data_IF_770751943996
#
_entry.id   IF_770751943996
#
_cell.length_a   1.000
_cell.length_b   1.000
_cell.length_c   1.000
_cell.angle_alpha   90.00
_cell.angle_beta   90.00
_cell.angle_gamma   90.00
#
_symmetry.space_group_name_H-M   'P 1'
#
loop_
_entity.id
_entity.type
_entity.pdbx_description
1 polymer ?
#
# COMPACT_ATOMS: atom_id res chain seq x y z
N UNK A 1 29.52 14.49 -6.72
CA UNK A 1 29.72 13.99 -4.56
C UNK A 1 30.68 12.70 -4.78
N UNK A 2 31.18 12.81 -3.83
CA UNK A 2 32.53 11.05 -3.91
C UNK A 2 31.65 10.65 -2.69
N UNK A 3 32.78 9.32 -2.97
CA UNK A 3 32.34 7.81 -2.53
C UNK A 3 31.91 8.24 -1.06
N UNK A 4 32.31 8.97 -0.09
CA UNK A 4 32.24 9.38 1.40
C UNK A 4 30.59 9.81 1.49
N UNK A 5 30.55 11.07 0.39
CA UNK A 5 29.46 11.87 0.93
C UNK A 5 28.31 10.80 0.36
N UNK A 6 28.73 10.25 -0.86
CA UNK A 6 27.74 9.23 -1.82
C UNK A 6 26.98 8.07 -0.47
N UNK A 7 28.09 7.26 0.09
CA UNK A 7 27.76 6.58 1.08
C UNK A 7 26.80 7.02 2.25
N UNK A 8 27.19 7.76 2.96
CA UNK A 8 26.27 8.85 3.72
C UNK A 8 25.26 9.14 3.31
N UNK A 9 24.76 9.54 2.20
CA UNK A 9 23.41 9.90 1.43
C UNK A 9 22.97 8.60 1.34
N UNK A 10 23.06 7.60 0.75
CA UNK A 10 22.31 6.55 0.18
C UNK A 10 22.46 5.49 1.32
N UNK A 11 22.58 5.73 2.71
CA UNK A 11 22.49 4.81 3.77
C UNK A 11 23.59 3.55 3.21
N UNK A 12 24.52 2.95 2.31
CA UNK A 12 25.57 2.55 1.83
C UNK A 12 26.77 2.58 2.68
N UNK A 13 27.44 1.35 2.93
CA UNK A 13 28.81 1.21 3.31
C UNK A 13 29.65 1.49 2.44
N UNK A 14 31.22 2.55 2.27
CA UNK A 14 31.81 3.00 1.35
C UNK A 14 32.24 1.71 0.81
N UNK A 15 32.44 0.62 1.37
CA UNK A 15 32.52 -0.94 0.52
C UNK A 15 31.87 -1.72 -0.45
N UNK A 16 30.43 -1.54 0.19
CA UNK A 16 29.20 -1.52 -0.87
C UNK A 16 29.20 -0.99 -1.89
N UNK A 17 29.52 0.52 -1.48
CA UNK A 17 29.58 0.97 -2.95
C UNK A 17 30.80 0.79 -4.01
N UNK A 18 32.03 0.81 -3.14
CA UNK A 18 33.06 0.63 -3.96
C UNK A 18 33.24 -1.03 -4.82
N UNK A 19 32.02 -1.98 -4.28
CA UNK A 19 31.65 -2.69 -5.05
C UNK A 19 31.21 -3.15 -6.01
N UNK A 20 29.78 -1.79 -5.67
CA UNK A 20 29.17 -1.74 -7.03
C UNK A 20 29.17 -1.08 -8.27
N UNK A 21 30.35 0.23 -7.85
CA UNK A 21 31.30 0.72 -8.96
C UNK A 21 32.00 -0.45 -9.70
N UNK A 22 32.71 -1.63 -9.42
CA UNK A 22 33.64 -2.26 -9.41
C UNK A 22 32.81 -2.92 -10.57
N UNK A 23 31.62 -3.33 -10.24
CA UNK A 23 30.82 -4.89 -11.18
C UNK A 23 30.06 -3.94 -11.78
N UNK A 24 29.73 -2.67 -11.84
CA UNK A 24 29.31 -1.82 -13.02
C UNK A 24 30.56 -1.37 -14.30
N UNK A 25 31.47 -1.22 -13.73
CA UNK A 25 32.72 -0.77 -14.54
C UNK A 25 33.26 -2.35 -15.32
N UNK A 26 33.05 -3.59 -14.61
CA UNK A 26 33.46 -4.89 -15.13
C UNK A 26 32.49 -5.01 -16.17
N UNK A 27 31.23 -4.39 -16.27
CA UNK A 27 29.87 -4.79 -16.88
C UNK A 27 30.20 -3.91 -18.13
N UNK A 28 31.07 -2.63 -18.13
CA UNK A 28 30.94 -1.88 -19.44
C UNK A 28 30.23 -0.21 -18.92
N UNK A 29 29.50 -0.17 -17.57
CA UNK A 29 29.34 0.79 -17.41
C UNK A 29 30.12 1.59 -16.24
N UNK A 30 30.37 3.11 -17.74
CA UNK A 30 31.58 3.75 -17.00
C UNK A 30 30.73 5.24 -16.14
N UNK A 31 30.86 5.20 -14.58
CA UNK A 31 30.47 6.42 -13.95
C UNK A 31 31.39 7.42 -14.34
N UNK A 32 31.09 8.69 -14.23
CA UNK A 32 31.36 9.88 -14.38
C UNK A 32 32.67 10.25 -13.48
N UNK A 33 34.07 10.49 -13.51
CA UNK A 33 35.20 10.83 -12.50
C UNK A 33 35.35 11.96 -12.98
N UNK A 34 35.66 12.47 -11.43
CA UNK A 34 36.28 13.53 -11.23
C UNK A 34 37.70 13.62 -10.98
N UNK A 35 38.61 14.25 -10.82
CA UNK A 35 40.08 14.62 -9.96
C UNK A 35 39.36 14.85 -8.55
N UNK A 36 40.34 14.22 -7.56
CA UNK A 36 40.22 14.33 -6.03
C UNK A 36 41.49 13.98 -5.99
N UNK A 37 42.34 15.08 -5.23
CA UNK A 37 44.03 15.08 -4.79
C UNK A 37 44.50 14.00 -5.65
N UNK A 38 44.80 15.03 -6.57
CA UNK A 38 45.61 14.09 -7.69
C UNK A 38 45.43 12.55 -8.35
N UNK A 39 44.21 12.21 -7.96
CA UNK A 39 43.66 10.80 -8.11
C UNK A 39 42.57 11.30 -8.64
N UNK A 40 42.05 9.78 -10.05
CA UNK A 40 41.13 9.95 -10.19
C UNK A 40 39.88 8.95 -9.33
N UNK A 41 39.10 10.33 -9.15
CA UNK A 41 37.56 9.58 -8.20
C UNK A 41 36.04 9.46 -9.05
N UNK A 42 35.28 8.34 -8.82
CA UNK A 42 33.90 8.51 -9.01
C UNK A 42 33.10 9.81 -8.90
N UNK A 43 32.71 10.69 -9.51
CA UNK A 43 31.53 11.52 -9.35
C UNK A 43 30.34 11.34 -9.77
N UNK A 44 29.73 10.66 -8.41
CA UNK A 44 28.35 10.64 -8.26
C UNK A 44 27.49 11.69 -8.11
N UNK A 45 26.13 11.25 -8.86
CA UNK A 45 24.91 12.25 -8.52
C UNK A 45 23.78 12.35 -7.64
N UNK A 46 22.66 12.54 -7.23
CA UNK A 46 21.99 12.13 -6.31
C UNK A 46 20.83 10.89 -7.18
N UNK A 47 20.91 10.99 -8.82
CA UNK A 47 19.82 10.09 -9.32
C UNK A 47 20.90 9.00 -9.32
N UNK A 48 21.92 8.62 -8.71
CA UNK A 48 22.86 7.07 -8.48
C UNK A 48 22.41 6.96 -7.33
N UNK A 49 21.81 7.03 -6.27
CA UNK A 49 21.40 6.49 -5.43
C UNK A 49 20.90 5.49 -5.23
N UNK A 50 19.59 6.04 -6.07
CA UNK A 50 18.50 4.52 -6.59
C UNK A 50 18.98 3.42 -6.93
N UNK A 51 19.87 3.72 -7.90
CA UNK A 51 20.61 2.48 -8.54
C UNK A 51 21.62 1.57 -7.40
N UNK A 52 21.92 2.18 -6.80
CA UNK A 52 23.08 1.97 -5.55
C UNK A 52 22.46 0.98 -4.86
N UNK A 53 21.04 1.24 -4.13
CA UNK A 53 19.96 1.12 -3.57
C UNK A 53 19.45 -0.12 -4.09
N UNK A 54 18.89 -0.23 -4.89
CA UNK A 54 18.26 -1.29 -5.32
C UNK A 54 19.44 -2.73 -5.74
N UNK A 55 20.75 -2.34 -6.42
CA UNK A 55 21.28 -3.51 -6.47
C UNK A 55 22.21 -4.09 -4.94
N UNK A 56 22.17 -3.27 -3.77
CA UNK A 56 21.83 -3.50 -2.73
C UNK A 56 21.19 -4.39 -1.86
N UNK A 57 19.36 -4.12 -2.35
CA UNK A 57 18.49 -4.55 -2.07
C UNK A 57 18.00 -6.41 -2.77
N UNK A 58 19.04 -6.08 -3.93
CA UNK A 58 19.21 -7.28 -4.91
C UNK A 58 19.81 -8.18 -4.05
N UNK A 59 21.22 -8.06 -4.53
CA UNK A 59 22.38 -8.33 -3.86
C UNK A 59 22.59 -9.00 -2.64
N UNK A 60 21.25 -8.48 -1.37
CA UNK A 60 20.67 -9.54 -0.14
C UNK A 60 19.85 -10.14 -0.46
N UNK A 61 19.21 -10.07 -1.66
CA UNK A 61 18.09 -11.53 -1.84
C UNK A 61 19.09 -12.42 -2.51
N UNK A 62 19.99 -11.93 -3.76
CA UNK A 62 20.63 -13.29 -4.11
C UNK A 62 21.91 -13.69 -3.53
N UNK A 63 21.91 -13.00 -2.44
CA UNK A 63 23.41 -13.08 -1.23
C UNK A 63 24.15 -13.16 -2.23
N UNK A 64 24.85 -12.72 -3.60
CA UNK A 64 25.50 -12.67 -4.86
C UNK A 64 25.65 -11.57 -5.33
N UNK A 65 26.22 -11.08 -5.47
CA UNK A 65 26.98 -9.95 -6.60
C UNK A 65 26.61 -10.15 -7.96
N UNK A 66 27.43 -10.95 -8.74
CA UNK A 66 26.79 -11.67 -9.95
C UNK A 66 25.35 -11.89 -10.31
N UNK A 67 25.04 -12.56 -9.21
CA UNK A 67 23.42 -12.88 -9.81
C UNK A 67 22.51 -12.29 -9.22
N UNK A 68 23.04 -10.81 -8.51
CA UNK A 68 22.18 -9.69 -8.50
C UNK A 68 22.29 -9.17 -9.84
N UNK A 69 23.30 -8.62 -10.29
CA UNK A 69 23.52 -7.98 -11.97
C UNK A 69 22.97 -8.52 -12.64
N UNK A 70 22.81 -9.87 -12.80
CA UNK A 70 22.13 -11.01 -14.03
C UNK A 70 20.74 -10.97 -13.63
N UNK A 71 20.22 -10.90 -12.50
CA UNK A 71 18.92 -10.50 -12.24
C UNK A 71 18.13 -9.27 -12.90
N UNK A 72 19.07 -8.30 -12.35
CA UNK A 72 19.21 -6.67 -13.13
C UNK A 72 19.01 -6.64 -14.16
N UNK A 73 20.22 -7.09 -15.25
CA UNK A 73 20.09 -6.98 -16.69
C UNK A 73 19.29 -7.86 -17.15
N UNK A 74 18.54 -8.91 -16.61
CA UNK A 74 17.26 -9.42 -17.29
C UNK A 74 16.04 -8.82 -17.57
N UNK A 75 15.25 -8.64 -15.67
CA UNK A 75 14.39 -7.46 -15.31
C UNK A 75 14.37 -6.15 -15.72
N UNK A 76 15.24 -5.88 -15.99
CA UNK A 76 15.54 -4.39 -16.39
C UNK A 76 16.57 -4.50 -17.43
N UNK A 77 16.51 -3.96 -18.72
CA UNK A 77 16.85 -3.65 -19.63
C UNK A 77 18.14 -1.91 -19.32
N UNK A 78 18.48 -2.04 -18.27
CA UNK A 78 18.94 -1.06 -17.65
C UNK A 78 20.94 -1.09 -17.98
N UNK A 79 21.20 -2.02 -18.44
CA UNK A 79 22.35 -2.29 -18.78
C UNK A 79 22.50 -2.58 -20.39
N UNK A 80 22.30 -1.83 -21.35
CA UNK A 80 23.01 -1.39 -22.70
C UNK A 80 23.70 -0.43 -22.73
N UNK A 81 25.08 -0.75 -22.47
CA UNK A 81 26.36 -0.91 -23.36
C UNK A 81 26.51 0.63 -23.87
N UNK A 82 27.23 1.53 -23.28
CA UNK A 82 27.44 3.05 -24.23
C UNK A 82 28.76 2.28 -25.58
N UNK A 83 28.54 2.66 -26.12
CA UNK A 83 29.80 2.21 -27.46
C UNK A 83 30.36 2.92 -27.13
N UNK A 84 32.18 2.71 -26.91
CA UNK A 84 32.97 3.84 -27.00
C UNK A 84 33.00 4.75 -27.96
N UNK A 85 33.29 5.82 -27.95
CA UNK A 85 33.69 6.92 -29.12
C UNK A 85 35.10 6.36 -29.13
N UNK A 86 35.43 5.31 -29.70
CA UNK A 86 36.99 4.71 -30.37
C UNK A 86 36.85 5.10 -31.63
N UNK A 87 37.15 6.41 -32.17
CA UNK A 87 37.35 7.37 -33.61
C UNK A 87 38.20 6.53 -34.02
N UNK A 88 39.04 6.28 -33.40
CA UNK A 88 40.45 5.71 -34.06
C UNK A 88 40.27 4.54 -35.03
N UNK A 89 39.24 3.67 -35.01
CA UNK A 89 39.30 2.30 -35.84
C UNK A 89 38.42 2.27 -36.88
N UNK A 90 37.38 3.25 -37.36
CA UNK A 90 36.33 3.01 -38.31
C UNK A 90 36.79 2.55 -39.59
N UNK A 91 36.25 1.58 -40.26
CA UNK A 91 36.52 1.59 -42.04
C UNK A 91 36.09 2.76 -42.68
N UNK A 92 36.69 3.27 -43.66
CA UNK A 92 36.73 5.11 -44.10
C UNK A 92 35.85 4.62 -44.87
N UNK A 93 34.42 3.45 -45.14
CA UNK A 93 32.84 3.43 -45.67
C UNK A 93 32.05 4.33 -45.38
N UNK A 94 31.97 5.40 -46.37
CA UNK A 94 31.07 6.38 -45.77
C UNK A 94 30.01 6.56 -45.24
N UNK A 95 29.09 5.32 -45.42
CA UNK A 95 27.96 4.71 -45.17
C UNK A 95 28.18 4.17 -43.69
N UNK A 96 29.01 3.50 -42.96
CA UNK A 96 29.26 3.43 -41.67
C UNK A 96 28.98 4.72 -40.49
N UNK A 97 29.53 5.72 -40.74
CA UNK A 97 28.94 7.10 -39.72
C UNK A 97 27.49 7.47 -39.99
N UNK A 98 26.94 6.99 -41.00
CA UNK A 98 25.48 7.51 -40.94
C UNK A 98 24.89 6.31 -40.08
N UNK A 99 25.00 5.26 -40.28
CA UNK A 99 24.32 4.48 -39.71
C UNK A 99 24.55 4.32 -38.33
N UNK A 100 25.58 4.44 -38.04
CA UNK A 100 26.19 4.52 -36.72
C UNK A 100 25.14 5.83 -35.79
N UNK A 101 24.79 7.14 -36.56
CA UNK A 101 24.29 8.40 -36.16
C UNK A 101 22.76 8.14 -35.95
N UNK A 102 22.38 7.37 -36.76
CA UNK A 102 21.05 6.70 -37.25
C UNK A 102 20.42 5.58 -35.43
N UNK A 103 21.25 5.15 -35.39
CA UNK A 103 21.61 3.86 -34.61
C UNK A 103 21.33 4.80 -32.95
N UNK A 104 22.11 5.61 -32.67
CA UNK A 104 22.76 6.58 -31.55
C UNK A 104 21.53 6.86 -31.46
N UNK A 105 20.54 7.91 -32.38
CA UNK A 105 19.77 8.42 -32.47
C UNK A 105 18.65 7.77 -32.05
N UNK A 106 18.04 6.42 -32.68
CA UNK A 106 16.60 5.11 -32.33
C UNK A 106 17.65 4.85 -30.61
N UNK A 107 18.52 4.65 -30.36
CA UNK A 107 19.23 4.73 -29.03
C UNK A 107 18.51 5.26 -27.90
N UNK A 108 18.38 6.77 -28.11
CA UNK A 108 18.27 8.02 -27.45
C UNK A 108 16.84 8.17 -27.01
N UNK A 109 16.22 7.73 -28.07
CA UNK A 109 14.79 8.07 -28.14
C UNK A 109 14.36 6.13 -27.38
N UNK A 110 14.61 5.75 -27.80
CA UNK A 110 14.54 4.05 -26.65
C UNK A 110 14.45 4.54 -25.28
N UNK A 111 15.93 5.19 -25.17
CA UNK A 111 15.78 5.97 -23.62
C UNK A 111 15.11 6.97 -22.99
N UNK A 112 14.70 7.77 -23.84
CA UNK A 112 13.40 8.91 -23.60
C UNK A 112 12.09 8.09 -23.17
N UNK A 113 11.73 7.19 -24.27
CA UNK A 113 10.66 6.10 -24.09
C UNK A 113 10.60 5.40 -22.21
N UNK A 114 11.91 5.14 -22.45
CA UNK A 114 11.89 4.24 -21.08
C UNK A 114 11.92 4.95 -19.93
N UNK A 115 12.42 6.25 -20.42
CA UNK A 115 11.94 7.07 -18.95
C UNK A 115 10.97 7.48 -18.74
N UNK A 116 10.49 7.83 -19.32
CA UNK A 116 8.57 8.47 -19.68
C UNK A 116 7.81 7.27 -19.17
N UNK A 117 8.08 5.47 -19.24
CA UNK A 117 7.47 4.81 -18.86
C UNK A 117 7.89 4.56 -17.85
N UNK A 118 8.96 4.60 -17.14
CA UNK A 118 9.93 4.49 -15.77
C UNK A 118 8.91 5.77 -14.94
N UNK A 119 8.15 7.15 -15.32
CA UNK A 119 7.57 8.16 -14.81
C UNK A 119 6.11 7.08 -14.69
N UNK A 120 5.67 6.69 -15.81
CA UNK A 120 4.41 6.00 -15.25
C UNK A 120 4.27 5.07 -14.84
N UNK A 121 4.95 3.90 -14.45
CA UNK A 121 5.16 2.91 -13.67
C UNK A 121 5.34 3.47 -12.09
N UNK A 122 6.15 4.55 -11.39
CA UNK A 122 6.04 5.33 -10.54
C UNK A 122 4.23 5.84 -10.04
N UNK A 123 3.69 6.05 -11.23
CA UNK A 123 2.52 7.26 -10.89
C UNK A 123 1.22 5.46 -10.52
N UNK A 124 1.60 4.67 -11.63
CA UNK A 124 0.55 3.45 -11.00
C UNK A 124 0.70 2.99 -10.02
N UNK A 125 1.91 2.74 -9.09
CA UNK A 125 2.51 2.21 -8.14
C UNK A 125 1.54 3.38 -6.86
N UNK A 126 1.79 4.81 -7.21
CA UNK A 126 1.47 5.68 -5.76
C UNK A 126 0.00 5.70 -6.02
N UNK A 127 -0.74 5.50 -7.31
CA UNK A 127 -1.97 5.44 -7.43
C UNK A 127 -2.91 3.72 -6.72
N UNK A 128 -2.39 3.01 -6.67
CA UNK A 128 -2.00 1.50 -6.44
C UNK A 128 -2.27 1.46 -4.52
N UNK A 129 -1.29 2.28 -4.23
CA UNK A 129 -1.05 2.75 -2.90
C UNK A 129 -2.68 3.53 -2.72
N UNK A 130 -2.19 4.18 -2.78
CA UNK A 130 -3.81 5.40 -2.93
C UNK A 130 -5.29 4.23 -2.91
N UNK A 131 -5.28 3.72 -3.45
CA UNK A 131 -6.30 2.56 -3.88
C UNK A 131 -6.75 1.47 -2.49
N UNK A 132 -5.41 1.12 -1.91
CA UNK A 132 -5.51 -0.28 -1.01
C UNK A 132 -5.64 1.00 0.21
N UNK A 133 -5.39 2.14 0.57
CA UNK A 133 -5.46 3.41 1.13
C UNK A 133 -7.35 3.37 1.42
N UNK A 134 -7.56 3.48 0.40
CA UNK A 134 -9.46 4.22 0.27
C UNK A 134 -10.39 2.77 0.77
N UNK A 135 -9.53 1.91 -0.09
CA UNK A 135 -10.30 0.25 0.49
C UNK A 135 -10.59 0.03 1.97
N UNK A 136 -9.15 0.19 2.42
CA UNK A 136 -9.10 -0.02 4.13
C UNK A 136 -10.30 0.96 4.76
N UNK A 137 -10.08 2.15 4.55
CA UNK A 137 -10.66 3.22 4.88
C UNK A 137 -12.01 2.91 5.21
N UNK A 138 -12.91 2.25 3.71
CA UNK A 138 -14.28 1.66 3.38
C UNK A 138 -14.34 0.32 4.39
N UNK A 139 -13.39 -0.81 4.11
CA UNK A 139 -13.99 -1.50 5.02
C UNK A 139 -13.53 -1.37 6.72
N UNK A 140 -13.34 -0.58 7.39
CA UNK A 140 -13.13 0.30 8.53
C UNK A 140 -14.75 0.97 8.76
N UNK A 141 -15.12 1.34 7.73
CA UNK A 141 -16.61 1.84 7.86
C UNK A 141 -17.81 1.31 7.53
N UNK A 142 -17.56 0.25 6.69
CA UNK A 142 -18.36 -0.97 6.87
C UNK A 142 -18.30 -1.86 8.24
N UNK A 143 -17.42 -1.92 8.94
CA UNK A 143 -17.92 -2.52 10.30
C UNK A 143 -18.25 -2.10 11.33
N UNK A 144 -17.66 -1.01 10.92
CA UNK A 144 -18.60 0.26 12.09
C UNK A 144 -20.20 0.20 11.84
N UNK A 145 -20.23 0.76 10.61
CA UNK A 145 -21.57 0.87 10.09
C UNK A 145 -22.56 -0.68 10.53
N UNK A 146 -21.56 -2.43 11.04
CA UNK A 146 -22.17 -3.56 10.70
C UNK A 146 -22.54 -3.36 11.99
N UNK A 147 -21.05 -2.80 12.98
CA UNK A 147 -21.46 -2.68 14.73
C UNK A 147 -23.10 -1.90 14.89
N UNK A 148 -22.87 -0.98 14.21
CA UNK A 148 -24.20 0.16 14.84
C UNK A 148 -25.40 -0.90 14.34
N UNK A 149 -25.68 -1.59 13.22
CA UNK A 149 -26.83 -2.00 12.95
C UNK A 149 -27.18 -3.11 14.14
N UNK A 150 -26.28 -3.82 14.46
CA UNK A 150 -25.95 -4.86 15.55
C UNK A 150 -26.48 -4.30 16.85
N UNK A 151 -26.43 -3.56 17.11
CA UNK A 151 -26.50 -2.20 18.08
C UNK A 151 -27.60 -1.96 17.64
N UNK A 152 -28.44 -1.34 17.24
CA UNK A 152 -29.83 -1.12 16.71
C UNK A 152 -30.79 -1.76 17.22
N UNK A 153 -30.54 -3.26 16.01
CA UNK A 153 -31.12 -4.95 15.98
C UNK A 153 -31.48 -5.27 17.63
N UNK A 154 -30.09 -5.13 18.41
CA UNK A 154 -30.34 -5.91 19.57
C UNK A 154 -31.36 -4.49 20.88
N UNK A 155 -31.09 -3.14 20.19
CA UNK A 155 -31.73 -2.31 21.02
C UNK A 155 -33.21 -2.51 21.08
N UNK A 156 -33.65 -2.86 19.70
CA UNK A 156 -35.06 -3.09 19.23
C UNK A 156 -35.66 -4.11 19.81
N UNK A 157 -34.68 -5.77 19.95
CA UNK A 157 -35.31 -6.46 20.39
C UNK A 157 -35.59 -6.73 22.50
N UNK A 158 -34.75 -5.90 22.88
CA UNK A 158 -34.61 -5.52 23.72
C UNK A 158 -36.19 -4.68 24.36
N UNK A 159 -36.28 -3.78 23.39
CA UNK A 159 -37.39 -3.39 23.06
C UNK A 159 -38.64 -3.80 23.09
N UNK A 160 -38.87 -4.90 22.24
CA UNK A 160 -39.78 -5.43 22.19
C UNK A 160 -40.21 -6.20 23.14
N UNK A 161 -38.84 -7.12 23.86
CA UNK A 161 -39.08 -7.59 25.11
C UNK A 161 -39.89 -6.74 26.20
N UNK A 162 -39.10 -5.82 26.32
CA UNK A 162 -40.29 -5.06 27.55
C UNK A 162 -41.54 -4.67 27.42
N UNK A 163 -42.04 -4.44 26.05
CA UNK A 163 -43.39 -3.82 25.70
C UNK A 163 -44.01 -4.97 26.13
N UNK A 164 -43.40 -6.30 25.35
CA UNK A 164 -44.40 -8.06 25.72
C UNK A 164 -44.50 -8.07 27.06
N UNK A 165 -43.96 -7.46 28.25
CA UNK A 165 -43.67 -8.06 29.79
C UNK A 165 -44.80 -6.88 29.86
N UNK A 166 -44.15 -5.60 29.55
CA UNK A 166 -45.59 -4.71 30.29
C UNK A 166 -46.90 -4.65 29.70
N UNK A 167 -47.02 -5.42 28.21
CA UNK A 167 -48.42 -5.67 28.13
C UNK A 167 -48.89 -7.18 29.05
N UNK A 168 -48.21 -7.70 29.10
CA UNK A 168 -48.78 -8.84 30.12
C UNK A 168 -48.81 -8.54 31.38
N UNK A 169 -48.18 -7.52 31.85
CA UNK A 169 -48.08 -7.06 33.69
C UNK A 169 -49.63 -6.58 33.14
N UNK A 170 -49.80 -5.49 32.57
CA UNK A 170 -51.14 -4.70 32.37
C UNK A 170 -52.06 -5.75 32.23
N UNK A 171 -52.26 -6.61 31.29
CA UNK A 171 -53.16 -7.69 30.93
C UNK A 171 -53.84 -8.71 32.53
N UNK A 172 -52.79 -8.93 33.27
CA UNK A 172 -52.88 -9.66 34.30
C UNK A 172 -53.43 -8.72 35.75
N UNK A 173 -53.04 -7.35 35.80
CA UNK A 173 -53.84 -6.22 36.44
C UNK A 173 -55.54 -6.22 36.38
N UNK A 174 -55.30 -6.07 35.13
CA UNK A 174 -56.66 -5.51 34.31
C UNK A 174 -57.97 -7.08 35.31
N UNK A 175 -57.53 -8.15 34.46
CA UNK A 175 -58.44 -9.31 35.35
C UNK A 175 -58.13 -9.22 36.58
N UNK A 176 -57.20 -9.15 37.62
CA UNK A 176 -57.39 -8.61 39.07
C UNK A 176 -58.30 -7.90 39.51
N UNK A 177 -58.74 -6.62 38.52
CA UNK A 177 -59.22 -5.50 38.92
C UNK A 177 -60.56 -6.08 38.56
N UNK A 178 -60.54 -6.81 37.17
CA UNK A 178 -62.32 -6.99 36.95
C UNK A 178 -62.51 -8.53 37.76
N UNK A 179 -61.85 -8.89 38.46
CA UNK A 179 -62.31 -9.83 40.11
C UNK A 179 -62.74 -9.44 40.62
N UNK A 180 -61.76 -8.28 41.26
CA UNK A 180 -62.07 -7.56 42.62
C UNK A 180 -63.23 -7.16 42.39
N UNK A 181 -63.58 -6.19 41.36
CA UNK A 181 -65.08 -5.47 40.71
C UNK A 181 -66.13 -6.77 41.07
N UNK A 182 -66.21 -7.83 40.45
CA UNK A 182 -67.06 -8.88 40.56
C UNK A 182 -67.16 -9.08 42.23
N UNK A 183 -66.23 -9.53 42.88
CA UNK A 183 -66.10 -9.75 44.31
C UNK A 183 -67.04 -9.15 44.83
N UNK A 184 -66.74 -7.37 44.96
CA UNK A 184 -67.52 -6.70 45.48
C UNK A 184 -69.51 -6.38 45.06
N UNK A 185 -68.93 -6.60 43.94
CA UNK A 185 -70.86 -6.83 43.41
C UNK A 185 -71.78 -8.01 43.93
N UNK A 186 -70.59 -9.12 43.83
CA UNK A 186 -71.18 -10.41 44.26
C UNK A 186 -71.41 -10.61 46.09
N UNK A 187 -70.96 -9.32 47.02
CA UNK A 187 -70.73 -9.44 48.11
C UNK A 187 -71.83 -8.76 48.29
N UNK A 188 -72.18 -7.67 47.81
CA UNK A 188 -73.27 -6.01 47.91
C UNK A 188 -74.10 -7.00 47.57
N UNK A 189 -74.42 -7.55 46.67
CA UNK A 189 -75.94 -8.66 46.35
C UNK A 189 -76.12 -9.28 47.75
N UNK A 190 -75.40 -10.14 48.18
CA UNK A 190 -75.24 -11.28 49.09
C UNK A 190 -76.00 -10.40 50.43
N UNK A 191 -74.95 -9.27 50.59
CA UNK A 191 -75.78 -7.98 52.10
C UNK A 191 -77.02 -7.68 51.50
N UNK A 192 -77.46 -7.64 50.36
CA UNK A 192 -78.48 -6.79 50.54
C UNK A 192 -79.43 -7.68 50.39
N UNK A 193 -79.02 -8.91 49.83
CA UNK A 193 -80.54 -10.21 50.24
C UNK A 193 -80.33 -10.49 51.65
N UNK A 194 -79.48 -10.37 52.10
CA UNK A 194 -79.51 -10.61 53.92
C UNK A 194 -80.39 -9.72 54.45
N UNK A 195 -80.33 -8.56 54.33
CA UNK A 195 -80.82 -7.33 54.87
C UNK A 195 -82.47 -7.40 54.38
N UNK A 196 -82.85 -7.98 53.06
CA UNK A 196 -84.31 -8.21 52.95
C UNK A 196 -85.12 -9.42 53.42
N UNK A 197 -84.11 -10.53 53.69
CA UNK A 197 -85.21 -11.74 54.03
C UNK A 197 -83.83 -12.39 54.97
N UNK A 198 -83.29 -11.91 55.83
CA UNK A 198 -82.30 -12.54 56.97
C UNK A 198 -82.74 -12.03 58.41
N UNK A 199 -84.06 -12.26 58.93
CA UNK A 199 -84.25 -12.18 60.09
C UNK A 199 -85.24 -13.02 60.41
#
# INVERSE_FOLDING_TARGET
MLTKEFAQRSGLSEKQVRKIVQHLEERGYHLNKTEYRGREATDFKEEDIELFQEITERVARTNSYDLAFEELEQEKDFLQVIVKEDKQHLPSDQQVPQLINELRNEINKMREERQMLGQMVSQVHQQQEELKALHTQLNQQLESNSKSLESLTAAQKEQSEQWSQTQQSIETQTKEQQALAQSIQSNEKKGFFQRLFGG
#
